data_IF_992625612803
#
_entry.id   IF_992625612803
#
_cell.length_a   1.000
_cell.length_b   1.000
_cell.length_c   1.000
_cell.angle_alpha   90.00
_cell.angle_beta   90.00
_cell.angle_gamma   90.00
#
_symmetry.space_group_name_H-M   'P 1'
#
loop_
_entity.id
_entity.type
_entity.pdbx_description
1 polymer ?
#
# COMPACT_ATOMS: atom_id res chain seq x y z
N UNK A 1 -3.45 -16.97 17.50
CA UNK A 1 -3.80 -16.13 16.79
C UNK A 1 -3.17 -16.02 16.13
N UNK A 2 -3.75 -15.91 15.12
CA UNK A 2 -3.25 -16.11 12.98
C UNK A 2 -2.73 -14.57 13.06
N UNK A 3 -1.27 -14.70 12.80
CA UNK A 3 -0.92 -13.21 12.46
C UNK A 3 -1.67 -12.63 11.16
N UNK A 4 -1.63 -11.13 11.06
CA UNK A 4 -2.55 -10.79 10.07
C UNK A 4 -1.76 -10.73 8.48
N UNK A 5 -2.64 -10.95 7.67
CA UNK A 5 -1.67 -10.93 5.97
C UNK A 5 -1.42 -9.73 5.53
N UNK A 6 0.01 -9.40 5.11
CA UNK A 6 0.10 -8.51 4.04
C UNK A 6 0.67 -8.99 2.87
N UNK A 7 0.11 -8.22 1.57
CA UNK A 7 0.75 -8.10 0.78
C UNK A 7 2.24 -6.80 0.52
N UNK A 8 3.28 -7.70 0.16
CA UNK A 8 4.26 -6.51 -0.28
C UNK A 8 4.07 -6.20 -1.62
N UNK A 9 3.68 -5.38 -2.46
CA UNK A 9 3.68 -5.63 -3.97
C UNK A 9 4.61 -4.40 -4.73
N UNK A 10 5.73 -4.53 -5.20
CA UNK A 10 6.50 -4.29 -5.84
C UNK A 10 6.30 -3.69 -7.39
N UNK A 11 5.95 -2.00 -7.47
CA UNK A 11 5.81 -1.68 -8.53
C UNK A 11 6.88 -1.55 -9.62
N UNK A 12 7.94 -2.17 -10.69
CA UNK A 12 8.70 -1.56 -11.12
C UNK A 12 8.97 -2.76 -12.70
N UNK A 13 9.09 -1.81 -13.84
CA UNK A 13 9.17 -2.51 -15.00
C UNK A 13 10.73 -3.07 -14.69
N UNK A 14 11.59 -2.91 -13.88
CA UNK A 14 13.02 -3.46 -14.22
C UNK A 14 13.05 -4.47 -13.25
N UNK A 15 12.54 -4.53 -12.28
CA UNK A 15 12.51 -5.30 -11.23
C UNK A 15 11.38 -6.75 -11.88
N UNK A 16 10.44 -6.41 -12.51
CA UNK A 16 9.69 -7.23 -13.14
C UNK A 16 10.03 -7.88 -14.25
N UNK A 17 11.03 -7.64 -15.02
CA UNK A 17 11.72 -7.86 -15.98
C UNK A 17 13.34 -8.60 -15.36
N UNK A 18 13.43 -8.34 -14.29
CA UNK A 18 14.53 -9.22 -13.63
C UNK A 18 15.91 -9.05 -13.74
N UNK A 19 15.61 -6.88 -14.44
CA UNK A 19 16.93 -6.70 -14.83
C UNK A 19 17.69 -5.42 -13.39
N UNK A 20 16.51 -5.39 -12.59
CA UNK A 20 16.40 -4.48 -11.22
C UNK A 20 16.62 -5.74 -9.94
N UNK A 21 16.85 -5.36 -8.85
CA UNK A 21 17.14 -5.73 -7.71
C UNK A 21 15.81 -5.49 -6.95
N UNK A 22 15.09 -5.90 -6.01
CA UNK A 22 13.61 -5.38 -5.47
C UNK A 22 14.50 -5.51 -4.28
N UNK A 23 15.04 -3.92 -4.05
CA UNK A 23 15.50 -3.56 -2.72
C UNK A 23 14.29 -2.83 -1.69
N UNK A 24 13.63 -2.00 -2.19
CA UNK A 24 12.57 -1.50 -1.41
C UNK A 24 11.34 -3.04 -1.04
N UNK A 25 11.10 -3.39 -1.94
CA UNK A 25 10.23 -4.49 -1.56
C UNK A 25 10.39 -5.49 -0.42
N UNK A 26 12.01 -5.95 -0.56
CA UNK A 26 12.52 -6.85 0.55
C UNK A 26 12.62 -5.95 1.67
N UNK A 27 12.74 -4.49 2.08
CA UNK A 27 13.14 -3.77 3.04
C UNK A 27 11.64 -3.61 3.70
N UNK A 28 10.82 -3.33 2.83
CA UNK A 28 9.68 -3.38 3.39
C UNK A 28 8.60 -4.63 4.05
N UNK A 29 9.12 -6.05 3.61
CA UNK A 29 8.71 -7.08 4.09
C UNK A 29 9.42 -7.22 5.21
N UNK A 30 10.90 -7.14 5.40
CA UNK A 30 11.62 -7.59 6.90
C UNK A 30 11.05 -6.64 7.61
N UNK A 31 10.42 -5.54 7.64
CA UNK A 31 9.65 -4.28 8.20
C UNK A 31 8.60 -5.12 9.06
N UNK A 32 7.81 -5.66 8.48
CA UNK A 32 6.27 -5.42 8.35
C UNK A 32 6.32 -6.96 9.07
N UNK A 33 7.57 -7.97 8.80
CA UNK A 33 7.30 -9.55 9.54
C UNK A 33 8.13 -9.01 10.58
N UNK A 34 8.54 -8.03 11.17
CA UNK A 34 9.54 -7.55 11.92
C UNK A 34 8.07 -7.47 13.65
N UNK A 35 7.23 -6.72 12.51
CA UNK A 35 5.83 -6.64 13.10
C UNK A 35 4.92 -7.43 13.61
N UNK A 36 5.45 -8.43 13.38
CA UNK A 36 4.30 -9.78 13.38
C UNK A 36 3.45 -10.30 12.44
N UNK A 37 3.28 -9.30 11.35
CA UNK A 37 2.79 -9.72 9.92
C UNK A 37 3.36 -10.88 9.31
N UNK A 38 2.45 -11.83 8.36
CA UNK A 38 2.19 -12.73 7.72
C UNK A 38 2.39 -12.24 6.39
N UNK A 39 3.72 -12.43 5.61
CA UNK A 39 4.11 -11.29 4.59
C UNK A 39 4.06 -11.71 3.14
N UNK A 40 3.42 -11.71 2.12
CA UNK A 40 3.66 -12.09 1.14
C UNK A 40 4.34 -11.12 0.03
N UNK A 41 5.25 -11.55 -0.74
CA UNK A 41 5.40 -10.43 -1.79
C UNK A 41 5.35 -10.83 -3.27
N UNK A 42 4.57 -9.89 -4.08
CA UNK A 42 4.78 -10.07 -5.35
C UNK A 42 5.22 -8.79 -5.86
N UNK A 43 5.49 -8.29 -7.35
CA UNK A 43 5.95 -7.97 -8.58
C UNK A 43 4.94 -7.76 -9.60
N UNK A 44 4.85 -6.35 -9.64
CA UNK A 44 4.13 -5.66 -10.89
C UNK A 44 5.08 -4.81 -11.98
N UNK A 45 4.85 -4.92 -13.61
CA UNK A 45 4.94 -3.67 -14.07
C UNK A 45 4.44 -2.42 -14.02
N UNK A 46 5.02 -1.49 -13.82
CA UNK A 46 4.85 0.07 -14.40
C UNK A 46 3.49 0.16 -15.51
N UNK A 47 2.26 -1.02 -15.58
CA UNK A 47 1.07 -0.57 -16.30
C UNK A 47 0.04 -0.31 -14.79
N UNK A 48 -1.29 0.31 -15.55
CA UNK A 48 -2.11 0.85 -14.75
C UNK A 48 -3.18 -0.82 -14.54
N UNK A 49 -3.19 -1.91 -15.64
CA UNK A 49 -3.81 -2.67 -15.64
C UNK A 49 -3.41 -3.99 -14.92
N UNK A 50 -2.01 -3.69 -15.06
CA UNK A 50 -1.14 -4.94 -13.62
C UNK A 50 -1.18 -5.10 -12.83
N UNK A 51 -0.84 -3.31 -12.48
CA UNK A 51 -0.95 -2.87 -11.04
C UNK A 51 -2.44 -3.05 -10.21
N UNK A 52 -3.54 -2.59 -11.43
CA UNK A 52 -4.48 -2.74 -10.73
C UNK A 52 -5.25 -4.47 -10.43
N UNK A 53 -5.07 -5.41 -11.35
CA UNK A 53 -5.00 -6.58 -11.36
C UNK A 53 -4.72 -7.19 -9.66
N UNK A 54 -3.12 -6.77 -9.78
CA UNK A 54 -2.73 -7.33 -8.35
C UNK A 54 -2.60 -7.10 -7.30
N UNK A 55 -3.29 -5.83 -7.05
CA UNK A 55 -4.07 -4.74 -5.91
C UNK A 55 -5.42 -5.37 -5.62
N UNK A 56 -5.71 -5.71 -6.44
CA UNK A 56 -7.82 -6.15 -6.53
C UNK A 56 -7.62 -7.66 -5.97
N UNK A 57 -6.86 -8.29 -6.74
CA UNK A 57 -6.45 -9.63 -6.08
C UNK A 57 -5.79 -9.85 -4.67
N UNK A 58 -4.81 -8.81 -4.35
CA UNK A 58 -4.48 -8.65 -3.19
C UNK A 58 -5.24 -8.50 -2.02
N UNK A 59 -6.13 -7.60 -2.17
CA UNK A 59 -7.32 -6.73 -1.10
C UNK A 59 -7.87 -8.12 -0.52
N UNK A 60 -8.85 -9.32 -1.73
CA UNK A 60 -9.32 -10.03 -1.76
C UNK A 60 -8.71 -11.27 -0.80
N UNK A 61 -7.31 -11.41 -0.60
CA UNK A 61 -6.55 -11.94 -0.02
C UNK A 61 -6.03 -11.82 1.37
N UNK A 62 -5.52 -10.60 1.61
CA UNK A 62 -5.03 -10.01 2.62
C UNK A 62 -5.48 -8.64 3.39
N UNK A 63 -5.46 -8.62 4.67
CA UNK A 63 -6.17 -7.36 5.01
C UNK A 63 -5.04 -5.91 4.90
N UNK A 64 -3.75 -6.19 4.62
CA UNK A 64 -3.11 -5.16 4.59
C UNK A 64 -2.19 -5.33 2.43
N UNK A 65 -2.86 -4.73 2.17
CA UNK A 65 -1.80 -4.18 1.05
C UNK A 65 -0.70 -3.39 0.79
N UNK A 66 0.60 -3.22 0.66
CA UNK A 66 1.40 -2.36 0.61
C UNK A 66 2.29 -2.11 -0.73
N UNK A 67 2.02 -1.24 -1.57
CA UNK A 67 3.01 -0.82 -2.91
C UNK A 67 3.87 -0.45 -3.00
N UNK A 68 4.74 -0.54 -3.31
CA UNK A 68 6.18 0.72 -3.49
C UNK A 68 6.26 0.42 -5.34
N UNK A 69 6.67 1.73 -5.23
CA UNK A 69 6.88 2.24 -6.68
C UNK A 69 5.85 3.41 -7.76
N UNK A 70 6.24 3.53 -8.59
CA UNK A 70 5.34 4.38 -9.54
C UNK A 70 4.59 5.54 -8.71
N UNK A 71 4.86 6.41 -8.16
CA UNK A 71 4.12 7.16 -7.22
C UNK A 71 4.60 8.46 -7.86
N UNK A 72 5.60 8.71 -8.57
CA UNK A 72 6.86 10.16 -8.76
C UNK A 72 5.09 11.03 -10.26
N UNK A 73 6.24 11.42 -10.57
CA UNK A 73 5.62 12.50 -11.67
C UNK A 73 6.02 11.57 -13.35
N UNK A 74 6.58 11.01 -13.27
CA UNK A 74 6.97 10.38 -14.72
C UNK A 74 6.09 9.49 -15.48
N UNK A 75 5.63 9.82 -17.00
CA UNK A 75 4.72 8.71 -17.53
C UNK A 75 4.82 7.40 -17.23
N UNK A 76 6.21 6.81 -16.29
CA UNK A 76 5.28 5.58 -16.32
C UNK A 76 4.92 5.20 -14.83
N UNK A 77 5.10 6.34 -13.65
CA UNK A 77 4.57 6.67 -12.42
C UNK A 77 3.49 6.63 -12.23
N UNK A 78 2.29 5.64 -12.31
CA UNK A 78 1.02 5.25 -12.81
C UNK A 78 0.22 4.51 -11.92
N UNK A 79 1.01 4.58 -10.54
CA UNK A 79 0.43 3.33 -9.35
C UNK A 79 -1.13 4.54 -8.72
N UNK A 80 -0.84 5.99 -8.71
CA UNK A 80 -2.36 6.08 -8.19
C UNK A 80 -3.03 5.88 -9.45
N UNK A 81 -2.87 6.50 -10.70
CA UNK A 81 -4.24 6.05 -11.67
C UNK A 81 -4.69 4.40 -11.45
N UNK A 82 -3.90 3.90 -11.00
CA UNK A 82 -4.37 2.41 -10.62
C UNK A 82 -5.04 2.04 -9.96
N UNK A 83 -4.86 2.39 -8.87
CA UNK A 83 -5.39 1.99 -7.44
C UNK A 83 -6.51 2.98 -6.91
N UNK A 84 -6.47 4.01 -6.97
CA UNK A 84 -7.21 5.30 -6.93
C UNK A 84 -9.22 4.92 -7.19
N UNK A 85 -9.51 4.20 -8.79
CA UNK A 85 -10.62 3.93 -9.25
C UNK A 85 -10.99 2.39 -8.21
N UNK A 86 -10.12 2.07 -7.84
CA UNK A 86 -10.00 0.25 -7.15
C UNK A 86 -10.69 1.03 -5.56
N UNK A 87 -10.53 2.15 -4.72
CA UNK A 87 -10.81 2.37 -3.64
C UNK A 87 -12.54 2.29 -3.28
N UNK A 88 -12.86 1.50 -2.16
CA UNK A 88 -14.38 1.89 -2.09
C UNK A 88 -14.14 3.78 -1.06
N UNK A 89 -13.27 4.11 -0.77
CA UNK A 89 -12.88 5.20 -0.01
C UNK A 89 -11.55 5.41 0.03
N UNK A 90 -11.28 7.03 -0.15
CA UNK A 90 -9.85 7.33 0.68
C UNK A 90 -9.65 7.47 2.08
N UNK A 91 -8.46 7.30 2.34
CA UNK A 91 -8.05 7.85 3.81
C UNK A 91 -6.95 8.69 3.61
N UNK A 92 -6.96 10.23 3.21
CA UNK A 92 -6.04 11.00 2.57
C UNK A 92 -4.92 11.36 3.55
N UNK A 93 -5.37 11.43 5.16
CA UNK A 93 -4.56 11.29 6.31
C UNK A 93 -3.65 10.24 6.19
N UNK A 94 -3.21 9.11 6.01
CA UNK A 94 -2.48 8.35 5.78
C UNK A 94 -1.19 8.72 4.81
N UNK A 95 -1.55 9.27 3.45
CA UNK A 95 -1.12 10.13 2.23
C UNK A 95 -0.25 11.24 3.19
N UNK A 96 -0.85 11.79 3.79
CA UNK A 96 -0.78 12.94 4.18
C UNK A 96 0.32 12.85 5.47
N UNK A 97 0.55 11.65 6.23
CA UNK A 97 1.55 11.06 7.05
C UNK A 97 3.12 10.29 6.94
N UNK A 98 3.03 10.29 5.57
CA UNK A 98 3.93 9.71 4.26
C UNK A 98 4.91 10.72 3.83
N UNK A 99 3.53 11.74 3.22
CA UNK A 99 4.31 12.92 2.80
C UNK A 99 5.26 13.77 3.98
N UNK A 100 4.66 14.22 5.27
CA UNK A 100 5.06 14.57 6.75
C UNK A 100 6.37 14.38 6.51
N UNK A 101 6.43 12.74 6.93
CA UNK A 101 7.59 11.92 7.41
C UNK A 101 8.67 12.21 6.10
N UNK A 102 8.34 12.32 5.20
CA UNK A 102 9.27 12.40 3.80
C UNK A 102 10.06 13.76 4.26
N UNK A 103 9.13 14.91 3.98
CA UNK A 103 9.69 16.00 3.89
C UNK A 103 10.82 16.19 5.03
N UNK A 104 11.18 15.52 6.01
CA UNK A 104 12.31 15.82 6.91
C UNK A 104 13.00 15.22 6.71
N UNK A 105 12.97 14.80 5.71
CA UNK A 105 14.41 13.62 5.17
C UNK A 105 15.14 14.72 3.49
N UNK A 106 13.86 15.19 2.72
CA UNK A 106 14.02 16.31 1.54
C UNK A 106 12.94 16.78 1.11
N UNK A 107 13.18 18.29 0.94
CA UNK A 107 11.79 18.51 0.02
C UNK A 107 11.23 17.74 -1.32
N UNK A 108 11.45 16.96 -1.71
CA UNK A 108 10.88 16.21 -2.71
C UNK A 108 10.05 15.35 -2.41
N UNK A 109 9.94 14.88 -1.05
CA UNK A 109 8.88 14.13 -0.63
C UNK A 109 7.25 15.02 -0.95
N UNK A 110 7.23 16.33 -1.26
CA UNK A 110 6.06 16.87 -1.83
C UNK A 110 5.97 16.50 -2.97
N UNK A 111 6.25 16.01 -3.94
CA UNK A 111 6.03 15.65 -5.21
C UNK A 111 5.63 14.42 -5.22
N UNK A 112 5.47 13.65 -3.95
CA UNK A 112 5.10 12.24 -3.75
C UNK A 112 3.40 12.03 -3.79
N UNK A 113 3.06 11.30 -4.40
CA UNK A 113 1.29 11.56 -4.83
C UNK A 113 1.29 9.37 -3.92
N UNK A 114 1.59 9.38 -3.35
CA UNK A 114 1.61 8.75 -1.95
C UNK A 114 0.04 8.77 -1.63
N UNK A 115 -0.97 7.63 -1.53
CA UNK A 115 -2.40 7.96 -0.91
C UNK A 115 -2.31 5.99 -0.39
N UNK A 116 -3.39 6.37 0.05
CA UNK A 116 -4.08 5.40 1.15
C UNK A 116 -5.80 5.44 0.72
N UNK A 117 -6.00 3.93 1.06
CA UNK A 117 -7.75 3.79 1.02
C UNK A 117 -8.08 2.64 1.60
N UNK A 118 -9.12 2.31 1.24
CA UNK A 118 -9.79 0.82 1.60
C UNK A 118 -10.27 0.57 0.39
N UNK A 119 -10.26 -1.23 0.32
CA UNK A 119 -11.10 -1.85 -0.44
C UNK A 119 -11.95 -3.14 0.40
N UNK A 120 -13.24 -2.65 0.30
CA UNK A 120 -13.56 -4.15 1.15
C UNK A 120 -12.96 -3.97 2.34
N UNK A 121 -12.17 -5.03 2.87
CA UNK A 121 -11.98 -5.13 4.32
C UNK A 121 -9.99 -4.61 4.35
N UNK A 122 -9.00 -4.99 3.17
CA UNK A 122 -8.07 -4.62 3.40
C UNK A 122 -7.99 -2.98 3.06
N UNK A 123 -7.02 -2.99 4.19
CA UNK A 123 -6.20 -1.18 4.04
C UNK A 123 -5.60 -1.28 2.70
N UNK A 124 -5.22 -0.45 1.61
CA UNK A 124 -4.19 -0.11 0.75
C UNK A 124 -3.02 1.22 1.10
N UNK A 125 -2.05 0.55 0.72
CA UNK A 125 -0.91 1.68 0.93
C UNK A 125 0.18 1.90 -0.33
N UNK A 126 0.12 3.06 -1.25
CA UNK A 126 0.67 2.91 -1.81
C UNK A 126 1.88 3.69 -1.45
N UNK A 127 3.55 3.42 -1.48
CA UNK A 127 4.46 3.97 -0.78
C UNK A 127 5.62 4.39 -1.82
N UNK A 128 6.37 5.34 -1.51
CA UNK A 128 7.48 5.81 -2.73
C UNK A 128 8.11 4.36 -3.47
N UNK A 129 8.68 4.51 -4.40
CA UNK A 129 9.46 3.73 -5.18
C UNK A 129 10.78 3.67 -4.37
N UNK A 130 11.62 4.91 -3.67
CA UNK A 130 12.95 4.99 -3.03
C UNK A 130 13.30 3.87 -2.12
N UNK A 131 13.53 2.50 -1.34
CA UNK A 131 14.31 2.17 -0.38
C UNK A 131 13.96 2.41 0.90
N UNK A 132 14.49 4.10 0.86
CA UNK A 132 14.33 4.93 2.21
C UNK A 132 13.30 5.60 1.97
N UNK A 133 12.45 6.29 1.22
CA UNK A 133 11.39 6.75 1.35
C UNK A 133 10.34 5.94 1.49
N UNK A 134 10.02 4.64 0.79
CA UNK A 134 9.34 3.79 1.27
C UNK A 134 8.80 2.89 2.78
N UNK A 135 10.26 3.01 3.49
CA UNK A 135 10.60 2.55 4.83
C UNK A 135 10.19 3.89 5.47
N UNK A 136 10.28 5.42 5.63
CA UNK A 136 10.25 6.19 6.06
C UNK A 136 8.48 6.27 5.89
N UNK A 137 8.07 6.21 4.91
CA UNK A 137 6.48 6.08 4.76
C UNK A 137 6.13 5.41 5.53
N UNK A 138 6.19 4.27 5.32
CA UNK A 138 5.83 3.12 6.32
C UNK A 138 5.79 3.44 7.55
N UNK A 139 7.19 3.27 8.07
CA UNK A 139 7.33 3.47 9.47
C UNK A 139 6.19 4.89 10.04
N UNK A 140 5.87 5.82 9.55
CA UNK A 140 5.34 7.03 9.46
C UNK A 140 3.62 6.46 10.40
N UNK A 141 3.40 5.29 9.40
CA UNK A 141 1.64 5.18 9.38
C UNK A 141 1.78 3.93 10.20
N UNK A 142 2.30 3.19 10.33
CA UNK A 142 2.64 1.53 11.20
C UNK A 142 2.04 1.97 12.65
N UNK A 143 2.12 2.63 13.07
CA UNK A 143 1.32 2.96 14.79
C UNK A 143 -0.23 3.15 14.96
N UNK A 144 -0.79 3.32 13.39
CA UNK A 144 -2.20 4.02 12.98
C UNK A 144 -2.91 2.09 12.52
N UNK A 145 -1.69 1.67 11.94
CA UNK A 145 -2.32 0.41 10.81
C UNK A 145 -3.00 -0.55 11.84
N UNK A 146 -2.50 -1.08 12.96
CA UNK A 146 -3.43 -2.03 13.86
C UNK A 146 -4.50 -1.72 14.49
N UNK A 147 -4.90 -0.22 14.66
CA UNK A 147 -6.20 0.02 14.63
C UNK A 147 -7.17 0.41 13.28
N UNK A 148 -6.59 0.29 12.49
CA UNK A 148 -7.32 0.81 11.16
C UNK A 148 -7.67 -0.67 10.92
N UNK A 149 -6.91 -1.74 10.88
CA UNK A 149 -7.39 -3.33 10.95
C UNK A 149 -8.57 -3.89 11.69
N UNK A 150 -8.20 -3.37 12.51
CA UNK A 150 -9.60 -3.87 13.72
C UNK A 150 -10.79 -3.04 13.42
N UNK A 151 -10.37 -2.15 12.80
CA UNK A 151 -12.10 -1.26 12.28
C UNK A 151 -12.57 -1.65 11.49
N UNK A 152 -12.04 -1.82 10.69
CA UNK A 152 -12.30 -2.76 9.18
C UNK A 152 -12.74 -3.90 9.61
N UNK A 153 -11.72 -4.77 10.40
CA UNK A 153 -12.82 -5.85 10.98
C UNK A 153 -13.86 -5.57 11.57
N UNK A 154 -14.42 -4.59 12.87
CA UNK A 154 -15.43 -5.19 13.27
C UNK A 154 -16.92 -4.60 12.31
N UNK A 155 -16.37 -3.16 11.44
CA UNK A 155 -17.63 -2.77 10.54
C UNK A 155 -18.21 -3.99 10.02
N UNK A 156 -17.98 -5.00 9.41
CA UNK A 156 -18.22 -6.53 9.21
C UNK A 156 -19.64 -6.55 10.12
N UNK A 157 -19.79 -6.57 11.34
CA UNK A 157 -21.10 -6.40 12.23
C UNK A 157 -22.02 -5.49 12.40
N UNK A 158 -21.81 -4.17 11.67
CA UNK A 158 -22.45 -2.95 11.54
C UNK A 158 -23.32 -2.36 10.40
N UNK A 159 -23.13 -3.34 9.21
CA UNK A 159 -23.27 -2.97 7.64
C UNK A 159 -24.45 -4.23 6.99
N UNK A 160 -25.16 -4.72 7.94
CA UNK A 160 -26.52 -5.61 8.00
C UNK A 160 -26.91 -4.93 7.37
N UNK A 161 -27.36 -4.44 6.28
CA UNK A 161 -28.42 -3.68 5.80
C UNK A 161 -30.10 -4.12 5.94
N UNK A 162 -30.88 -3.34 7.00
CA UNK A 162 -32.42 -4.17 7.67
C UNK A 162 -32.80 -4.00 5.88
N UNK A 163 -33.40 -5.43 5.70
CA UNK A 163 -34.01 -5.96 4.30
C UNK A 163 -35.20 -4.96 4.20
N UNK A 164 -35.10 -3.97 3.32
CA UNK A 164 -36.32 -3.26 3.07
C UNK A 164 -37.77 -3.93 3.18
N UNK A 165 -39.13 -3.35 3.97
CA UNK A 165 -39.87 -4.30 4.11
C UNK A 165 -40.78 -2.99 3.08
#
# INVERSE_FOLDING_TARGET
MTATSVLVLTVSDGVSAGTRTDESGLRLAERLAGEGFDVERGVAADEVSAIAAAVSAGAIRHRLVVTTGGTGLTSRDVTPQAIEPLLDYPVPGLGELMRAAGLRSTPHAALSRSLAGVIGRSLVLALPGSPKGALESLDAVLPVIAHALETLADDSSRHATPAAR
#
